data_IF_361800418564
#
_entry.id   IF_361800418564
#
_cell.length_a   1.000
_cell.length_b   1.000
_cell.length_c   1.000
_cell.angle_alpha   90.00
_cell.angle_beta   90.00
_cell.angle_gamma   90.00
#
_symmetry.space_group_name_H-M   'P 1'
#
loop_
_entity.id
_entity.type
_entity.pdbx_description
1 polymer ?
#
# COMPACT_ATOMS: atom_id res chain seq x y z
N UNK A 1 52.83 11.24 45.74
CA UNK A 1 51.91 12.18 45.06
C UNK A 1 51.21 11.52 43.95
N UNK A 2 51.12 10.03 43.15
CA UNK A 2 50.34 10.00 42.44
C UNK A 2 49.43 9.12 42.40
N UNK A 3 49.33 8.41 43.49
CA UNK A 3 47.94 7.70 43.93
C UNK A 3 46.78 8.30 44.66
N UNK A 4 47.21 9.38 45.15
CA UNK A 4 45.96 9.88 45.99
C UNK A 4 44.90 10.78 44.52
N UNK A 5 45.48 11.53 43.33
CA UNK A 5 44.62 11.36 42.29
C UNK A 5 43.78 10.42 41.46
N UNK A 6 44.20 8.91 41.47
CA UNK A 6 43.18 8.20 41.00
C UNK A 6 42.29 7.53 41.96
N UNK A 7 42.05 8.02 42.91
CA UNK A 7 40.87 7.73 44.06
C UNK A 7 39.88 8.71 44.04
N UNK A 8 40.57 9.92 43.55
CA UNK A 8 39.45 11.24 42.94
C UNK A 8 38.72 11.14 42.03
N UNK A 9 39.35 10.31 40.64
CA UNK A 9 39.02 10.32 39.86
C UNK A 9 37.65 9.10 39.42
N UNK A 10 37.96 8.03 40.67
CA UNK A 10 37.10 7.28 40.59
C UNK A 10 35.70 7.52 41.54
N UNK A 11 35.73 8.24 42.50
CA UNK A 11 34.42 8.67 43.27
C UNK A 11 33.45 9.70 42.26
N UNK A 12 33.99 10.49 41.66
CA UNK A 12 33.12 10.99 40.07
C UNK A 12 32.37 10.69 39.26
N UNK A 13 32.96 8.98 39.21
CA UNK A 13 32.67 8.36 38.27
C UNK A 13 30.99 7.76 38.54
N UNK A 14 31.04 7.50 39.75
CA UNK A 14 30.08 6.77 40.20
C UNK A 14 28.90 7.96 40.85
N UNK A 15 29.00 9.04 40.46
CA UNK A 15 27.94 10.02 41.10
C UNK A 15 27.04 10.65 40.18
N UNK A 16 27.12 10.08 39.26
CA UNK A 16 26.39 10.47 37.55
C UNK A 16 25.56 9.82 37.07
N UNK A 17 25.38 9.00 37.17
CA UNK A 17 24.12 7.90 36.98
C UNK A 17 23.36 7.61 38.48
N UNK A 18 22.31 8.18 38.79
CA UNK A 18 21.27 8.05 39.75
C UNK A 18 20.45 7.55 39.15
N UNK A 19 19.88 6.23 39.13
CA UNK A 19 18.90 5.56 38.24
C UNK A 19 17.57 6.08 39.13
N UNK A 20 17.45 6.52 40.18
CA UNK A 20 16.25 6.96 41.12
C UNK A 20 15.70 8.35 40.83
N UNK A 21 16.22 9.05 40.04
CA UNK A 21 15.43 10.18 39.62
C UNK A 21 14.84 10.34 38.39
N UNK A 22 14.58 9.24 37.71
CA UNK A 22 13.35 9.05 36.69
C UNK A 22 12.42 9.23 37.77
N UNK A 23 11.65 10.28 37.79
CA UNK A 23 10.74 10.16 38.09
C UNK A 23 9.77 9.58 36.74
N UNK A 24 9.36 8.51 37.12
CA UNK A 24 8.23 7.58 36.78
C UNK A 24 7.07 7.97 36.57
N UNK A 25 6.71 9.10 36.57
CA UNK A 25 5.85 9.84 36.36
C UNK A 25 4.46 9.05 36.47
N UNK A 26 3.41 8.83 36.71
CA UNK A 26 2.62 7.86 36.77
C UNK A 26 2.13 8.18 35.26
N UNK A 27 2.84 8.90 34.10
CA UNK A 27 2.36 9.06 32.79
C UNK A 27 2.90 7.52 31.84
N UNK A 28 3.03 6.12 32.71
CA UNK A 28 3.06 5.33 31.47
C UNK A 28 2.09 4.94 30.90
N UNK A 29 0.79 5.46 31.35
CA UNK A 29 -0.24 5.26 30.63
C UNK A 29 -1.48 6.20 30.75
N UNK A 30 -1.94 6.13 29.56
CA UNK A 30 -3.51 7.04 29.13
C UNK A 30 -4.15 5.90 28.72
N UNK A 31 -5.88 6.70 28.75
CA UNK A 31 -6.64 5.69 28.44
C UNK A 31 -7.27 5.96 26.66
N UNK A 32 -8.15 5.37 26.04
CA UNK A 32 -8.20 5.49 24.30
C UNK A 32 -8.75 6.68 24.84
N UNK A 33 -9.48 6.84 25.58
CA UNK A 33 -10.51 8.82 25.33
C UNK A 33 -9.85 9.47 25.16
N UNK A 34 -8.50 9.72 26.44
CA UNK A 34 -7.47 10.62 26.46
C UNK A 34 -6.29 10.84 25.01
N UNK A 35 -6.42 9.36 24.86
CA UNK A 35 -5.78 9.16 23.07
C UNK A 35 -6.68 10.15 22.39
N UNK A 36 -7.46 9.49 21.72
CA UNK A 36 -8.52 10.52 21.18
C UNK A 36 -8.56 11.91 21.52
N UNK A 37 -8.60 12.26 22.73
CA UNK A 37 -8.99 13.76 22.62
C UNK A 37 -7.92 14.70 22.18
N UNK A 38 -6.14 13.76 22.47
CA UNK A 38 -4.99 14.70 21.96
C UNK A 38 -4.13 14.22 20.29
N UNK A 39 -5.23 13.53 19.55
CA UNK A 39 -5.30 13.47 18.74
C UNK A 39 -6.19 13.60 17.24
N UNK A 40 -5.77 13.88 16.26
CA UNK A 40 -6.88 14.71 15.42
C UNK A 40 -6.21 14.00 14.20
N UNK A 41 -7.55 14.29 12.84
CA UNK A 41 -7.55 13.68 11.76
C UNK A 41 -8.40 14.81 10.93
N UNK A 42 -7.53 15.33 10.10
CA UNK A 42 -8.11 16.43 9.25
C UNK A 42 -7.76 15.89 7.72
N UNK A 43 -8.88 16.59 7.09
CA UNK A 43 -8.60 16.54 5.71
C UNK A 43 -8.68 18.06 5.22
N UNK A 44 -7.76 18.65 3.96
CA UNK A 44 -7.96 19.53 3.53
C UNK A 44 -8.82 19.67 2.99
N UNK A 45 -9.14 21.53 2.09
CA UNK A 45 -10.20 21.54 1.97
C UNK A 45 -9.99 22.50 0.03
N UNK A 46 -11.06 21.91 -0.70
CA UNK A 46 -11.17 21.82 -2.10
C UNK A 46 -11.44 23.27 -2.02
N UNK A 47 -11.35 24.12 -3.18
CA UNK A 47 -11.87 25.68 -3.56
C UNK A 47 -13.40 25.19 -3.56
N UNK A 48 -13.88 24.23 -3.83
CA UNK A 48 -15.50 24.31 -3.83
C UNK A 48 -16.26 24.19 -2.25
N UNK A 49 -15.08 23.88 -1.29
CA UNK A 49 -15.60 24.00 0.53
C UNK A 49 -15.66 22.37 1.00
N UNK A 50 -15.72 21.55 0.01
CA UNK A 50 -15.84 20.16 0.33
C UNK A 50 -14.54 19.61 0.89
N UNK A 51 -14.06 18.75 1.28
CA UNK A 51 -13.22 17.82 1.39
C UNK A 51 -12.32 17.46 0.42
N UNK A 52 -10.93 17.82 0.73
CA UNK A 52 -10.40 17.42 -0.63
C UNK A 52 -9.34 16.06 -0.31
N UNK A 53 -8.26 15.21 -0.73
CA UNK A 53 -8.10 13.90 -0.17
C UNK A 53 -6.39 14.13 0.57
N UNK A 54 -6.16 15.00 1.09
CA UNK A 54 -4.86 15.62 1.67
C UNK A 54 -5.33 15.29 3.10
N UNK A 55 -4.96 13.94 3.58
CA UNK A 55 -5.19 13.28 5.04
C UNK A 55 -4.25 14.12 6.07
N UNK A 56 -4.13 14.37 7.22
CA UNK A 56 -3.33 14.88 7.81
C UNK A 56 -4.00 14.37 9.39
N UNK A 57 -2.74 13.35 9.72
CA UNK A 57 -2.92 12.43 11.30
C UNK A 57 -1.67 13.48 11.97
N UNK A 58 -2.35 13.83 13.48
CA UNK A 58 -1.41 14.14 14.22
C UNK A 58 -1.77 13.71 16.06
N UNK A 59 -1.10 13.49 16.88
CA UNK A 59 -1.23 13.18 18.32
C UNK A 59 -0.36 14.35 19.10
N UNK A 60 -0.86 14.89 20.23
CA UNK A 60 0.25 15.25 21.12
C UNK A 60 0.05 14.68 22.55
N UNK A 61 -0.37 13.10 22.37
CA UNK A 61 -0.47 11.70 23.29
C UNK A 61 1.09 11.61 23.35
N UNK A 62 1.42 11.36 25.09
CA UNK A 62 2.76 10.82 25.10
C UNK A 62 2.95 9.35 24.94
N UNK A 63 2.90 9.12 23.88
CA UNK A 63 2.78 7.73 23.26
C UNK A 63 3.87 7.26 21.75
N UNK A 64 3.88 6.64 21.38
CA UNK A 64 5.02 6.01 20.43
C UNK A 64 3.50 5.36 19.16
N UNK A 65 3.01 6.38 18.30
CA UNK A 65 2.33 6.44 17.92
C UNK A 65 2.56 5.54 15.86
N UNK A 66 1.49 5.13 15.51
CA UNK A 66 1.52 4.59 14.60
C UNK A 66 -0.46 4.98 13.82
N UNK A 67 0.10 5.14 12.37
CA UNK A 67 -1.23 5.85 11.92
C UNK A 67 -1.28 4.79 10.55
N UNK A 68 -2.20 4.15 10.73
CA UNK A 68 -2.95 3.19 9.33
C UNK A 68 -3.90 3.94 8.51
N UNK A 69 -3.01 4.33 7.59
CA UNK A 69 -3.83 5.62 6.49
C UNK A 69 -3.88 4.57 5.25
N UNK A 70 -5.14 3.89 4.84
CA UNK A 70 -5.35 3.60 3.18
C UNK A 70 -4.34 2.03 3.49
N UNK A 71 -4.55 1.29 4.59
CA UNK A 71 -3.26 -0.07 4.24
C UNK A 71 -1.81 0.55 4.48
N UNK A 72 -1.54 1.64 4.91
CA UNK A 72 0.20 1.84 4.89
C UNK A 72 -0.04 1.94 6.49
N UNK A 73 1.07 1.85 7.44
CA UNK A 73 1.51 2.19 8.19
C UNK A 73 2.58 3.26 8.66
N UNK A 74 2.36 4.20 9.02
CA UNK A 74 3.32 5.59 8.96
C UNK A 74 3.66 5.60 10.58
N UNK A 75 4.60 5.82 10.31
CA UNK A 75 5.42 6.13 12.46
C UNK A 75 5.42 7.75 12.82
N UNK A 76 4.94 7.98 13.85
CA UNK A 76 5.42 8.92 14.62
C UNK A 76 3.98 10.09 15.33
N UNK A 77 4.43 11.07 15.43
CA UNK A 77 3.19 11.90 15.94
C UNK A 77 2.79 12.72 14.55
N UNK A 78 3.05 12.96 13.84
CA UNK A 78 2.95 13.42 12.78
C UNK A 78 2.97 12.37 11.90
N UNK A 79 1.33 12.43 10.38
CA UNK A 79 1.64 11.46 9.38
C UNK A 79 0.62 12.23 8.45
N UNK A 80 0.64 11.73 7.12
CA UNK A 80 -0.11 12.61 5.88
C UNK A 80 -0.15 11.73 4.80
N UNK A 81 -0.85 11.57 4.18
CA UNK A 81 -0.98 10.92 2.77
C UNK A 81 -2.48 11.27 2.32
N UNK A 82 -2.01 11.13 0.93
CA UNK A 82 -3.28 11.38 -0.22
C UNK A 82 -4.20 10.73 -0.17
N UNK A 83 -5.35 10.46 -0.06
CA UNK A 83 -6.41 9.83 -0.46
C UNK A 83 -7.46 9.07 -1.34
N UNK A 84 -7.48 8.18 -1.92
CA UNK A 84 -8.89 8.07 -3.11
C UNK A 84 -10.08 8.95 -2.39
N UNK A 85 -10.68 9.42 -3.22
CA UNK A 85 -12.18 9.74 -2.62
C UNK A 85 -13.12 8.50 -2.31
N UNK A 86 -13.65 9.19 -1.12
CA UNK A 86 -14.65 7.98 -0.59
C UNK A 86 -14.61 8.01 0.55
N UNK A 87 -15.24 7.36 1.72
CA UNK A 87 -14.95 7.06 3.14
C UNK A 87 -13.69 6.78 3.10
N UNK A 88 -13.35 6.52 4.70
CA UNK A 88 -11.82 6.05 4.77
C UNK A 88 -12.07 5.95 6.52
N UNK A 89 -11.38 4.68 6.91
CA UNK A 89 -10.70 4.79 8.47
C UNK A 89 -9.64 4.92 8.46
N UNK A 90 -9.25 5.83 9.32
CA UNK A 90 -7.68 5.72 9.82
C UNK A 90 -7.32 5.27 11.42
N UNK A 91 -7.05 4.26 11.42
CA UNK A 91 -6.66 3.73 12.16
C UNK A 91 -4.95 3.85 13.38
N UNK A 92 -5.16 4.81 14.43
CA UNK A 92 -3.99 5.19 15.81
C UNK A 92 -4.06 3.97 16.58
N UNK A 93 -2.61 3.08 15.84
CA UNK A 93 -2.10 2.82 17.08
C UNK A 93 -1.03 3.20 18.09
N UNK A 94 -1.09 3.00 19.21
CA UNK A 94 -0.07 3.56 20.19
C UNK A 94 0.19 2.96 21.37
N UNK A 95 1.46 2.89 21.53
CA UNK A 95 2.42 2.46 22.66
C UNK A 95 2.68 3.43 23.70
N UNK A 96 2.03 2.63 24.99
CA UNK A 96 2.56 3.73 26.03
C UNK A 96 3.76 3.47 26.75
N UNK A 97 4.15 4.08 27.85
CA UNK A 97 5.22 4.12 28.54
C UNK A 97 6.08 2.88 29.10
N UNK A 98 4.71 2.56 29.89
CA UNK A 98 4.58 1.12 30.09
C UNK A 98 4.23 -0.12 29.35
N UNK A 99 4.49 -0.02 27.88
CA UNK A 99 4.16 -0.86 26.80
C UNK A 99 2.62 -1.15 26.87
N UNK A 100 1.54 -0.83 27.27
CA UNK A 100 0.07 -1.02 26.75
C UNK A 100 -0.10 -0.25 25.59
N UNK A 101 -0.66 -0.93 24.69
CA UNK A 101 -1.17 -1.03 23.24
C UNK A 101 -2.63 -0.59 23.57
N UNK A 102 -2.76 0.90 22.85
CA UNK A 102 -4.52 1.10 22.72
C UNK A 102 -4.72 1.69 21.10
N UNK A 103 -5.86 1.47 20.91
CA UNK A 103 -5.99 1.95 19.26
C UNK A 103 -7.34 2.52 19.44
N UNK A 104 -7.16 3.45 18.31
CA UNK A 104 -8.84 4.37 18.49
C UNK A 104 -8.67 4.36 16.96
N UNK A 105 -10.16 4.85 16.51
CA UNK A 105 -9.98 5.07 15.14
C UNK A 105 -10.93 6.14 14.85
N UNK A 106 -10.58 6.77 13.08
CA UNK A 106 -10.90 8.37 12.83
C UNK A 106 -11.93 7.78 11.52
N UNK A 107 -13.18 8.20 11.41
CA UNK A 107 -13.68 8.50 10.60
C UNK A 107 -13.87 10.06 9.53
N UNK A 108 -13.13 9.47 8.04
CA UNK A 108 -13.04 10.90 7.34
C UNK A 108 -13.76 10.31 5.86
N UNK A 109 -14.70 11.50 5.23
CA UNK A 109 -14.58 11.35 3.75
C UNK A 109 -13.92 12.37 3.04
N UNK A 110 -13.08 11.83 1.96
CA UNK A 110 -12.46 12.53 0.64
C UNK A 110 -13.60 12.67 -0.33
N UNK A 111 -14.01 14.28 -0.86
CA UNK A 111 -15.03 14.45 -1.64
C UNK A 111 -14.24 14.68 -3.00
N UNK A 112 -13.29 15.44 -2.94
CA UNK A 112 -12.63 16.32 -4.65
C UNK A 112 -10.90 16.01 -3.61
N UNK A 113 -10.50 15.45 -4.81
CA UNK A 113 -8.94 15.44 -6.07
C UNK A 113 -8.57 16.76 -5.70
N UNK A 114 -7.93 17.41 -4.71
CA UNK A 114 -7.16 18.56 -4.27
C UNK A 114 -5.64 18.12 -5.23
N UNK A 115 -5.25 17.26 -4.60
CA UNK A 115 -3.53 17.08 -4.89
C UNK A 115 -3.85 15.56 -5.41
N UNK A 116 -3.47 15.16 -6.86
CA UNK A 116 -3.70 13.84 -7.48
C UNK A 116 -3.07 13.11 -6.57
N UNK A 117 -2.85 11.53 -6.93
CA UNK A 117 -2.37 10.19 -6.60
C UNK A 117 -1.36 10.35 -7.56
N UNK A 118 0.05 10.15 -7.44
CA UNK A 118 1.49 9.59 -8.34
C UNK A 118 0.77 8.38 -9.20
N UNK A 119 0.94 8.58 -10.34
CA UNK A 119 0.98 6.95 -11.46
C UNK A 119 2.56 6.25 -10.94
N UNK A 120 1.93 5.02 -10.64
CA UNK A 120 3.50 4.19 -11.17
C UNK A 120 2.79 3.01 -12.07
N UNK A 121 3.82 3.46 -13.49
CA UNK A 121 3.38 2.75 -14.76
C UNK A 121 3.75 1.06 -14.38
N UNK A 122 3.40 0.47 -14.64
CA UNK A 122 3.43 -1.39 -15.10
C UNK A 122 3.53 -1.44 -16.53
N UNK A 123 2.51 -0.88 -16.92
CA UNK A 123 2.65 -0.79 -18.79
C UNK A 123 1.88 0.25 -19.12
N UNK A 124 2.60 0.86 -20.34
CA UNK A 124 1.45 1.81 -20.92
C UNK A 124 1.95 2.83 -20.94
N UNK A 125 3.31 3.62 -19.91
CA UNK A 125 3.61 5.03 -19.66
C UNK A 125 3.75 5.66 -20.36
N UNK A 126 4.33 5.58 -21.60
CA UNK A 126 4.90 6.29 -23.09
C UNK A 126 3.78 5.08 -24.05
N UNK A 127 2.69 5.56 -24.99
CA UNK A 127 2.42 4.22 -25.70
C UNK A 127 3.22 4.35 -27.18
N UNK A 128 4.18 4.99 -27.41
CA UNK A 128 4.77 5.21 -28.18
C UNK A 128 6.27 4.34 -28.23
N UNK A 129 6.45 3.87 -26.72
CA UNK A 129 7.47 3.12 -26.36
C UNK A 129 6.67 1.47 -26.34
N UNK A 130 5.64 1.61 -25.76
CA UNK A 130 4.69 0.46 -25.23
C UNK A 130 3.26 0.87 -25.56
N UNK A 131 3.30 0.01 -26.98
CA UNK A 131 2.06 0.57 -27.75
C UNK A 131 0.74 -0.55 -27.34
N UNK A 132 -0.44 0.10 -26.93
CA UNK A 132 -1.28 -0.66 -26.15
C UNK A 132 -1.69 -2.40 -27.04
N UNK A 133 -2.23 -3.19 -25.85
CA UNK A 133 -2.27 -4.65 -26.37
C UNK A 133 -3.30 -4.87 -26.72
N UNK A 134 -3.86 -6.40 -27.11
CA UNK A 134 -4.98 -6.52 -27.53
C UNK A 134 -5.29 -8.32 -26.87
N UNK A 135 -5.60 -8.27 -25.60
CA UNK A 135 -5.87 -9.86 -25.29
C UNK A 135 -6.62 -10.80 -26.35
N UNK A 136 -6.33 -11.80 -26.87
CA UNK A 136 -7.27 -13.00 -27.65
C UNK A 136 -8.05 -13.77 -26.34
N UNK A 137 -9.60 -13.38 -26.81
CA UNK A 137 -9.80 -14.97 -26.24
C UNK A 137 -9.47 -16.65 -26.38
N UNK A 138 -9.66 -16.39 -24.58
CA UNK A 138 -8.85 -17.93 -24.63
C UNK A 138 -7.54 -17.94 -24.71
N UNK A 139 -6.45 -16.99 -24.88
CA UNK A 139 -5.23 -16.52 -25.10
C UNK A 139 -4.47 -16.99 -23.11
N UNK A 140 -3.94 -18.16 -23.40
CA UNK A 140 -3.64 -18.45 -21.62
C UNK A 140 -2.50 -16.79 -21.56
N UNK A 141 -1.50 -16.42 -21.99
CA UNK A 141 -0.57 -15.69 -21.74
C UNK A 141 -0.55 -14.23 -21.93
N UNK A 142 -1.44 -13.81 -21.91
CA UNK A 142 -1.88 -12.20 -22.22
C UNK A 142 -0.93 -11.40 -21.46
N UNK A 143 -1.00 -12.22 -19.87
CA UNK A 143 -0.31 -10.97 -19.32
C UNK A 143 0.47 -11.95 -18.20
N UNK A 144 2.05 -11.85 -17.94
CA UNK A 144 2.29 -12.27 -16.01
C UNK A 144 3.04 -11.07 -15.47
N UNK A 145 2.45 -11.03 -14.61
CA UNK A 145 3.32 -9.90 -13.53
C UNK A 145 4.40 -10.41 -12.84
N UNK A 146 4.88 -11.89 -12.47
CA UNK A 146 5.71 -12.67 -11.77
C UNK A 146 6.81 -13.19 -11.96
N UNK A 147 6.95 -13.50 -13.28
CA UNK A 147 7.68 -14.14 -13.67
C UNK A 147 9.14 -13.73 -13.22
N UNK A 148 10.36 -14.62 -12.91
CA UNK A 148 11.82 -13.73 -12.27
C UNK A 148 12.32 -12.83 -13.21
N UNK A 149 11.56 -12.53 -14.19
CA UNK A 149 12.51 -12.31 -15.44
C UNK A 149 12.05 -10.71 -15.73
N UNK A 150 10.87 -10.66 -15.05
CA UNK A 150 10.05 -9.35 -15.18
C UNK A 150 9.61 -9.67 -17.00
N UNK A 151 9.76 -10.67 -17.36
CA UNK A 151 8.84 -10.27 -19.13
C UNK A 151 7.62 -10.21 -18.76
N UNK A 152 6.92 -9.48 -20.13
CA UNK A 152 5.51 -10.02 -20.50
C UNK A 152 5.60 -10.31 -21.39
N UNK A 153 4.51 -11.47 -21.73
CA UNK A 153 4.20 -12.27 -22.63
C UNK A 153 3.05 -11.95 -23.53
N UNK A 154 2.78 -10.86 -24.60
CA UNK A 154 1.78 -10.65 -25.59
C UNK A 154 1.32 -12.04 -25.91
N UNK A 155 0.27 -12.01 -26.65
CA UNK A 155 -0.24 -13.12 -27.21
C UNK A 155 0.25 -13.64 -28.25
N UNK A 156 1.33 -12.97 -29.12
CA UNK A 156 2.37 -12.87 -30.12
C UNK A 156 3.41 -13.81 -29.99
N UNK A 157 3.32 -14.07 -28.66
CA UNK A 157 4.61 -14.91 -28.22
C UNK A 157 6.32 -13.53 -28.29
N UNK A 158 5.81 -12.14 -28.14
CA UNK A 158 6.63 -11.11 -28.34
C UNK A 158 6.86 -10.53 -26.71
N UNK A 159 8.08 -11.09 -26.14
CA UNK A 159 8.77 -10.65 -24.75
C UNK A 159 8.21 -9.09 -24.79
N UNK A 160 7.83 -8.54 -23.67
CA UNK A 160 7.38 -7.33 -23.39
C UNK A 160 8.20 -7.38 -21.91
N UNK A 161 8.89 -5.87 -21.82
CA UNK A 161 9.24 -6.51 -20.22
C UNK A 161 7.98 -5.42 -19.29
N UNK A 162 7.25 -5.98 -18.49
CA UNK A 162 6.93 -5.54 -17.06
C UNK A 162 8.08 -5.11 -16.41
N UNK A 163 8.35 -4.21 -16.19
CA UNK A 163 9.41 -3.26 -14.99
C UNK A 163 9.08 -4.82 -13.86
N UNK A 164 10.19 -5.19 -13.44
CA UNK A 164 10.38 -6.55 -12.29
C UNK A 164 9.53 -5.87 -11.02
N UNK A 165 8.72 -5.51 -10.14
CA UNK A 165 8.16 -5.35 -9.01
C UNK A 165 9.35 -5.92 -8.32
N UNK A 166 10.49 -5.68 -7.73
CA UNK A 166 11.47 -6.05 -6.87
C UNK A 166 10.96 -6.63 -5.68
N UNK A 167 11.28 -7.82 -4.97
CA UNK A 167 11.09 -7.99 -4.17
C UNK A 167 10.98 -6.94 -2.43
N UNK A 168 11.67 -5.92 -2.85
CA UNK A 168 11.06 -4.59 -2.15
C UNK A 168 9.73 -3.95 -2.60
N UNK A 169 9.14 -3.99 -3.64
CA UNK A 169 7.31 -3.68 -4.11
C UNK A 169 6.60 -5.02 -2.86
N UNK A 170 6.55 -4.72 -2.24
CA UNK A 170 5.77 -5.54 -1.61
C UNK A 170 3.77 -5.39 -2.02
N UNK A 171 3.81 -6.39 -2.62
CA UNK A 171 3.10 -6.44 -3.69
C UNK A 171 1.08 -6.01 -2.98
N UNK A 172 1.20 -6.22 -1.58
CA UNK A 172 0.32 -7.06 -0.84
C UNK A 172 -0.24 -4.96 -0.38
N UNK A 173 -1.66 -5.33 -0.27
CA UNK A 173 -2.51 -3.77 -0.54
C UNK A 173 -3.05 -3.07 -1.34
N UNK A 174 -2.12 -2.91 -2.91
CA UNK A 174 -1.98 -2.15 -3.97
C UNK A 174 -3.20 -3.23 -4.88
N UNK A 175 -3.82 -1.38 -5.27
CA UNK A 175 -4.33 -2.07 -6.32
C UNK A 175 -4.25 -1.67 -7.69
N UNK A 176 -4.01 -2.22 -8.73
CA UNK A 176 -3.82 -2.31 -10.07
C UNK A 176 -4.94 -1.83 -10.82
N UNK A 177 -4.85 -0.85 -11.33
CA UNK A 177 -5.78 -0.39 -12.48
C UNK A 177 -5.42 -0.08 -13.92
N UNK A 178 -6.10 -1.22 -14.64
CA UNK A 178 -6.16 -1.00 -15.83
C UNK A 178 -7.12 0.15 -17.07
N UNK A 179 -6.40 0.97 -17.59
CA UNK A 179 -7.02 1.07 -18.78
C UNK A 179 -7.52 0.48 -19.91
N UNK A 180 -8.70 0.49 -20.28
CA UNK A 180 -9.57 -0.60 -21.26
C UNK A 180 -9.95 0.53 -21.96
N UNK A 181 -10.01 -0.21 -23.36
CA UNK A 181 -10.54 0.50 -24.79
C UNK A 181 -10.89 -0.08 -25.49
N UNK A 182 -11.68 -0.57 -27.00
CA UNK A 182 -12.42 -1.04 -27.77
C UNK A 182 -12.92 -2.16 -27.11
N UNK A 183 -13.62 -2.24 -25.90
CA UNK A 183 -13.93 -3.29 -25.07
C UNK A 183 -15.25 -3.80 -25.82
N UNK A 184 -15.31 -5.24 -26.33
CA UNK A 184 -16.67 -5.34 -26.94
C UNK A 184 -18.30 -5.63 -25.67
N UNK A 185 -19.49 -5.77 -25.85
CA UNK A 185 -20.52 -5.85 -25.31
C UNK A 185 -19.98 -6.88 -24.56
N UNK A 186 -19.88 -7.95 -25.22
CA UNK A 186 -19.38 -9.73 -24.35
C UNK A 186 -18.09 -9.96 -23.49
N UNK A 187 -17.33 -8.64 -23.94
CA UNK A 187 -16.53 -8.62 -23.15
C UNK A 187 -16.11 -9.55 -21.93
N UNK A 188 -15.24 -10.35 -21.05
CA UNK A 188 -15.33 -11.12 -19.92
C UNK A 188 -13.85 -11.26 -20.10
N UNK A 189 -13.47 -11.66 -18.76
CA UNK A 189 -11.86 -12.61 -18.35
C UNK A 189 -12.06 -13.11 -16.68
N UNK A 190 -11.01 -13.31 -16.45
CA UNK A 190 -10.82 -13.86 -15.42
C UNK A 190 -9.27 -13.49 -14.55
N UNK A 191 -8.54 -13.90 -13.84
CA UNK A 191 -7.42 -13.34 -13.48
C UNK A 191 -7.47 -15.07 -12.74
N UNK A 192 -5.78 -15.62 -13.05
CA UNK A 192 -5.71 -16.61 -12.82
C UNK A 192 -4.16 -16.50 -12.19
N UNK A 193 -3.80 -17.50 -11.07
CA UNK A 193 -2.17 -17.70 -11.04
C UNK A 193 -1.85 -18.82 -11.93
N UNK A 194 -0.85 -18.58 -12.03
CA UNK A 194 -0.41 -19.50 -13.65
C UNK A 194 -0.63 -20.62 -14.07
N UNK A 195 -0.97 -20.75 -14.96
CA UNK A 195 -0.95 -22.20 -15.72
C UNK A 195 -2.31 -22.84 -15.13
N UNK A 196 -3.21 -21.93 -15.44
CA UNK A 196 -4.73 -22.23 -14.92
C UNK A 196 -5.33 -22.85 -13.70
N UNK A 197 -4.22 -22.26 -12.76
CA UNK A 197 -4.59 -23.56 -11.48
C UNK A 197 -5.73 -23.20 -10.47
N UNK A 198 -5.54 -21.88 -10.10
CA UNK A 198 -6.47 -21.03 -9.70
C UNK A 198 -6.71 -19.56 -10.07
N UNK A 199 -8.06 -19.08 -9.46
CA UNK A 199 -8.95 -17.60 -9.68
C UNK A 199 -8.55 -17.02 -8.46
N UNK A 200 -9.00 -15.71 -8.79
CA UNK A 200 -8.52 -15.22 -7.47
C UNK A 200 -9.67 -14.31 -7.47
N UNK A 201 -11.15 -14.29 -8.16
CA UNK A 201 -12.30 -13.42 -8.27
C UNK A 201 -13.02 -14.72 -7.79
N UNK A 202 -13.52 -15.54 -7.18
CA UNK A 202 -14.75 -16.78 -6.50
C UNK A 202 -14.90 -17.45 -7.90
N UNK A 203 -14.00 -17.58 -9.16
CA UNK A 203 -14.20 -18.40 -9.88
C UNK A 203 -15.00 -18.13 -11.08
N UNK A 204 -15.27 -16.95 -11.23
CA UNK A 204 -16.36 -15.89 -12.36
C UNK A 204 -15.40 -15.26 -12.89
N UNK A 205 -15.85 -14.98 -14.03
CA UNK A 205 -15.34 -13.98 -14.80
C UNK A 205 -16.14 -12.76 -14.71
N UNK A 206 -14.95 -11.73 -14.90
CA UNK A 206 -15.33 -10.40 -14.68
C UNK A 206 -15.83 -9.69 -15.93
N UNK A 207 -16.29 -9.23 -16.36
CA UNK A 207 -17.06 -8.23 -17.21
C UNK A 207 -16.47 -6.70 -17.55
N UNK A 208 -15.53 -7.02 -18.74
CA UNK A 208 -14.49 -5.83 -18.68
C UNK A 208 -15.55 -4.59 -19.78
N UNK A 209 -15.06 -3.63 -19.18
CA UNK A 209 -15.97 -1.91 -20.36
C UNK A 209 -14.97 -1.07 -20.01
N UNK A 210 -14.83 -0.18 -21.22
CA UNK A 210 -14.13 0.83 -21.48
C UNK A 210 -14.00 1.81 -20.48
N UNK A 211 -12.59 2.41 -19.31
CA UNK A 211 -12.85 2.84 -18.68
C UNK A 211 -11.58 2.42 -17.67
N UNK A 212 -11.97 2.64 -16.50
CA UNK A 212 -10.70 1.70 -15.87
C UNK A 212 -11.24 0.77 -14.77
N UNK A 213 -10.53 -0.26 -15.11
CA UNK A 213 -10.71 -1.59 -14.33
C UNK A 213 -9.70 -1.75 -13.70
N UNK A 214 -10.17 -2.23 -11.78
CA UNK A 214 -9.77 -2.25 -10.74
C UNK A 214 -9.55 -3.49 -10.46
N UNK A 215 -8.01 -4.29 -10.25
CA UNK A 215 -7.70 -5.13 -9.22
C UNK A 215 -6.97 -4.96 -8.23
N UNK A 216 -7.51 -5.26 -6.89
CA UNK A 216 -7.41 -5.28 -5.75
C UNK A 216 -6.20 -7.03 -5.27
N UNK A 217 -4.64 -6.02 -5.68
CA UNK A 217 -4.18 -7.15 -5.27
C UNK A 217 -4.19 -7.93 -3.62
N UNK A 218 -4.26 -8.61 -2.92
CA UNK A 218 -4.13 -9.26 -1.82
C UNK A 218 -3.41 -9.87 -1.41
N UNK A 219 -2.99 -9.95 0.03
CA UNK A 219 -1.68 -10.52 0.55
C UNK A 219 -1.56 -11.67 0.39
N UNK A 220 -2.59 -12.26 -0.30
CA UNK A 220 -2.46 -14.15 -0.59
C UNK A 220 -1.91 -14.24 -1.74
N UNK A 221 -2.85 -13.13 -3.16
CA UNK A 221 -2.48 -12.93 -4.57
C UNK A 221 -1.18 -12.86 -4.22
N UNK A 222 -0.40 -11.84 -3.51
CA UNK A 222 1.37 -11.25 -3.44
C UNK A 222 1.93 -11.93 -3.02
N UNK A 223 1.61 -13.08 -2.30
CA UNK A 223 2.71 -14.41 -1.67
C UNK A 223 2.37 -15.09 -2.69
N UNK A 224 1.39 -15.69 -3.20
CA UNK A 224 1.12 -16.82 -4.42
C UNK A 224 2.57 -16.02 -5.60
N UNK A 225 2.36 -14.92 -5.87
CA UNK A 225 2.83 -14.38 -7.21
C UNK A 225 4.72 -14.45 -6.63
N UNK A 226 4.81 -13.55 -5.65
CA UNK A 226 6.31 -13.63 -5.18
C UNK A 226 7.07 -14.40 -4.64
N UNK A 227 8.03 -14.75 -5.23
CA UNK A 227 9.13 -16.11 -5.01
C UNK A 227 9.81 -15.66 -3.67
N UNK A 228 10.49 -13.95 -3.63
CA UNK A 228 11.20 -13.69 -2.36
C UNK A 228 10.10 -13.73 -1.48
N UNK A 229 9.00 -13.69 -1.09
CA UNK A 229 7.77 -14.12 -0.13
C UNK A 229 6.94 -15.30 0.15
N UNK A 230 8.22 -16.31 -0.21
CA UNK A 230 7.82 -17.76 -0.17
C UNK A 230 7.02 -18.23 -1.01
N UNK A 231 6.05 -17.54 -2.17
CA UNK A 231 5.44 -18.14 -2.72
C UNK A 231 6.04 -18.58 -4.09
N UNK A 232 5.53 -19.59 -4.63
CA UNK A 232 5.77 -20.51 -5.84
C UNK A 232 5.99 -19.98 -7.12
N UNK A 233 6.36 -18.17 -7.39
CA UNK A 233 7.12 -17.93 -7.95
C UNK A 233 5.38 -18.17 -9.54
N UNK A 234 4.22 -18.44 -9.33
CA UNK A 234 3.61 -18.06 -10.27
C UNK A 234 2.62 -16.50 -10.62
N UNK A 235 3.03 -16.49 -12.09
CA UNK A 235 2.48 -16.15 -12.60
C UNK A 235 1.24 -15.39 -12.20
N UNK A 236 0.57 -13.89 -12.33
CA UNK A 236 -0.61 -13.50 -12.43
C UNK A 236 -1.22 -13.23 -13.75
N UNK A 237 -2.23 -14.38 -14.17
CA UNK A 237 -2.47 -13.75 -15.41
C UNK A 237 -3.99 -13.05 -15.53
N UNK A 238 -4.40 -12.13 -16.67
CA UNK A 238 -5.51 -11.94 -17.23
C UNK A 238 -5.44 -12.87 -18.18
N UNK A 239 -7.05 -13.40 -18.21
CA UNK A 239 -7.30 -14.10 -19.46
C UNK A 239 -8.57 -13.81 -20.22
N UNK A 240 -8.93 -13.03 -21.35
CA UNK A 240 -9.85 -13.34 -21.85
C UNK A 240 -10.77 -14.45 -22.16
N UNK A 241 -12.20 -14.60 -21.53
CA UNK A 241 -12.90 -16.05 -21.78
C UNK A 241 -13.96 -15.50 -22.87
N UNK A 242 -14.10 -14.54 -23.37
CA UNK A 242 -15.21 -13.88 -24.42
C UNK A 242 -15.30 -12.52 -24.84
N UNK A 243 -15.38 -12.42 -26.03
CA UNK A 243 -14.81 -10.49 -26.73
C UNK A 243 -13.85 -10.59 -26.47
N UNK A 244 -13.51 -9.34 -26.52
CA UNK A 244 -12.26 -8.25 -26.71
C UNK A 244 -12.48 -7.33 -26.48
N UNK A 245 -10.87 -7.11 -25.90
CA UNK A 245 -10.74 -5.31 -25.36
C UNK A 245 -8.94 -4.71 -25.86
N UNK A 246 -8.96 -3.69 -25.54
CA UNK A 246 -7.26 -3.35 -26.03
C UNK A 246 -7.38 -2.84 -24.68
N UNK A 247 -6.05 -2.91 -23.68
CA UNK A 247 -5.40 -2.35 -22.34
C UNK A 247 -4.47 -1.27 -23.03
N UNK A 248 -4.38 -0.27 -22.37
CA UNK A 248 -4.09 0.81 -22.99
C UNK A 248 -2.29 1.11 -22.29
N UNK A 249 -2.98 0.91 -20.78
CA UNK A 249 -1.98 1.01 -19.25
C UNK A 249 -2.49 0.06 -18.21
N UNK A 250 -1.20 -0.21 -17.43
CA UNK A 250 -1.45 -1.27 -15.74
C UNK A 250 -0.92 0.17 -15.58
N UNK A 251 -1.41 0.20 -13.89
CA UNK A 251 -0.41 1.21 -13.56
C UNK A 251 -1.09 0.89 -11.76
N UNK A 252 -0.43 1.47 -10.86
CA UNK A 252 -1.12 1.55 -9.60
C UNK A 252 -0.61 3.13 -8.84
N UNK A 253 -2.04 3.87 -8.25
CA UNK A 253 -1.60 5.56 -7.75
C UNK A 253 -1.76 5.20 -6.16
N UNK A 254 -0.28 5.91 -5.74
CA UNK A 254 0.41 6.34 -4.12
C UNK A 254 0.19 7.60 -3.76
#
# INVERSE_FOLDING_TARGET
MKKIFLVLFAICAFGACDPTHEDISNGGHITVDELKAKSSVTVDKASSGQNGNVVTCTTSAPVNAKWTIGGKDLLGNYAWKKMKLGDHTITLTAVCADGTELTTDFQISCQEITDPLQRYYIYGEDPAVQAPFKPGAWDAAAMRFSDNEGKFIDINGKEGFLPYLSDDVYWGFKTLIFEITDATPDCAGRIMNGWWSARYDDEKDVQFTNGLWELQLTEAIAKDCARGNGGDGKDLDLMITSGSCQINSIYYEE
#
